data_IF_795202548649
#
_entry.id   IF_795202548649
#
_cell.length_a   1.000
_cell.length_b   1.000
_cell.length_c   1.000
_cell.angle_alpha   90.00
_cell.angle_beta   90.00
_cell.angle_gamma   90.00
#
_symmetry.space_group_name_H-M   'P 1'
#
loop_
_entity.id
_entity.type
_entity.pdbx_description
1 polymer ?
#
# COMPACT_ATOMS: atom_id res chain seq x y z
N UNK A 1 10.38 2.08 -34.36
CA UNK A 1 9.26 0.94 -33.90
C UNK A 1 9.39 0.95 -32.40
N UNK A 2 8.84 1.75 -31.61
CA UNK A 2 9.46 1.53 -29.87
C UNK A 2 8.54 -0.15 -29.75
N UNK A 3 9.15 -1.11 -29.55
CA UNK A 3 8.90 -2.26 -28.98
C UNK A 3 8.87 -1.69 -27.06
N UNK A 4 7.32 -1.08 -27.32
CA UNK A 4 6.75 -1.22 -25.64
C UNK A 4 6.26 -2.40 -25.43
N UNK A 5 7.27 -3.02 -24.55
CA UNK A 5 6.96 -3.82 -23.40
C UNK A 5 5.87 -3.90 -22.63
N UNK A 6 4.72 -4.33 -23.00
CA UNK A 6 3.81 -4.06 -22.01
C UNK A 6 4.03 -4.13 -20.53
N UNK A 7 4.17 -3.23 -19.40
CA UNK A 7 4.17 -3.68 -18.42
C UNK A 7 3.36 -4.60 -17.80
N UNK A 8 4.18 -5.87 -17.04
CA UNK A 8 3.70 -6.89 -16.64
C UNK A 8 3.28 -6.33 -15.19
N UNK A 9 2.24 -7.13 -15.00
CA UNK A 9 1.71 -7.20 -13.39
C UNK A 9 1.64 -8.62 -12.66
N UNK A 10 1.67 -8.73 -11.50
CA UNK A 10 1.64 -9.72 -10.42
C UNK A 10 0.54 -9.92 -9.44
N UNK A 11 -0.65 -10.49 -9.65
CA UNK A 11 -1.85 -9.93 -8.67
C UNK A 11 -1.46 -11.10 -7.34
N UNK A 12 -1.16 -10.79 -6.11
CA UNK A 12 -1.05 -11.46 -5.40
C UNK A 12 -1.94 -11.86 -4.61
N UNK A 13 -2.72 -12.68 -4.29
CA UNK A 13 -4.01 -13.07 -3.43
C UNK A 13 -3.57 -13.88 -2.23
N UNK A 14 -3.32 -14.02 -1.24
CA UNK A 14 -3.38 -14.90 0.25
C UNK A 14 -4.90 -15.04 0.62
N UNK A 15 -4.88 -16.09 0.96
CA UNK A 15 -5.98 -16.68 1.84
C UNK A 15 -5.96 -17.54 2.61
N UNK A 16 -6.76 -17.72 3.62
CA UNK A 16 -6.62 -18.74 5.36
C UNK A 16 -8.55 -18.63 5.42
N UNK A 17 -9.15 -19.63 5.46
CA UNK A 17 -10.45 -19.40 6.00
C UNK A 17 -11.41 -18.37 5.01
N UNK A 18 -11.39 -18.06 4.23
CA UNK A 18 -12.37 -16.93 3.71
C UNK A 18 -12.57 -17.33 2.45
N UNK A 19 -13.08 -18.82 2.28
CA UNK A 19 -13.76 -18.71 0.86
C UNK A 19 -15.03 -17.59 0.28
N UNK A 20 -15.71 -17.19 1.40
CA UNK A 20 -16.12 -16.50 0.78
C UNK A 20 -15.99 -14.68 -0.16
N UNK A 21 -14.64 -13.95 0.72
CA UNK A 21 -13.87 -13.09 0.23
C UNK A 21 -12.85 -13.21 -0.69
N UNK A 22 -12.51 -14.67 -1.16
CA UNK A 22 -11.70 -15.49 -1.90
C UNK A 22 -12.36 -15.04 -3.70
N UNK A 23 -13.21 -15.85 -2.96
CA UNK A 23 -14.69 -15.67 -4.43
C UNK A 23 -15.28 -14.59 -5.16
N UNK A 24 -15.29 -12.95 -3.91
CA UNK A 24 -15.41 -11.91 -4.23
C UNK A 24 -14.29 -11.34 -5.41
N UNK A 25 -12.62 -11.67 -4.89
CA UNK A 25 -11.67 -11.26 -4.84
C UNK A 25 -11.42 -11.84 -6.65
N UNK A 26 -11.25 -13.16 -6.38
CA UNK A 26 -10.85 -13.94 -7.58
C UNK A 26 -12.32 -13.36 -9.21
N UNK A 27 -13.43 -13.15 -9.00
CA UNK A 27 -14.41 -12.32 -10.04
C UNK A 27 -14.23 -11.45 -10.21
N UNK A 28 -13.89 -10.46 -9.56
CA UNK A 28 -13.18 -9.00 -9.58
C UNK A 28 -12.04 -8.68 -10.40
N UNK A 29 -10.86 -10.04 -10.05
CA UNK A 29 -9.82 -10.10 -10.74
C UNK A 29 -10.24 -10.88 -12.33
N UNK A 30 -10.81 -11.69 -12.39
CA UNK A 30 -11.40 -12.45 -13.80
C UNK A 30 -12.55 -11.14 -14.32
N UNK A 31 -12.81 -10.07 -14.26
CA UNK A 31 -13.59 -9.15 -14.76
C UNK A 31 -12.34 -8.09 -15.11
N UNK A 32 -11.66 -7.77 -14.87
CA UNK A 32 -10.52 -6.78 -15.06
C UNK A 32 -10.06 -6.88 -16.26
N UNK A 33 -9.90 -8.01 -16.59
CA UNK A 33 -9.14 -8.33 -18.29
C UNK A 33 -7.78 -7.57 -18.41
N UNK A 34 -7.06 -7.66 -17.04
CA UNK A 34 -5.73 -6.82 -16.74
C UNK A 34 -4.88 -7.78 -18.11
N UNK A 35 -4.50 -6.82 -18.93
CA UNK A 35 -3.29 -7.10 -20.12
C UNK A 35 -1.81 -7.62 -19.32
N UNK A 36 -1.41 -8.65 -20.09
CA UNK A 36 -0.20 -9.14 -19.36
C UNK A 36 0.43 -9.16 -17.72
N UNK A 37 -0.74 -10.06 -17.29
CA UNK A 37 -0.88 -9.96 -15.60
C UNK A 37 -0.77 -11.64 -15.53
N UNK A 38 -0.21 -12.24 -14.67
CA UNK A 38 -0.28 -13.39 -13.63
C UNK A 38 -1.00 -13.29 -12.72
N UNK A 39 -2.05 -14.23 -11.79
CA UNK A 39 -2.94 -14.19 -11.11
C UNK A 39 -2.52 -15.59 -10.28
N UNK A 40 -1.72 -15.25 -9.22
CA UNK A 40 -1.22 -15.96 -7.63
C UNK A 40 -1.76 -16.02 -6.88
N UNK A 41 -2.07 -17.40 -6.52
CA UNK A 41 -3.20 -17.56 -4.87
C UNK A 41 -2.66 -18.43 -4.09
N UNK A 42 -2.26 -18.26 -3.10
CA UNK A 42 -1.68 -18.67 -1.68
C UNK A 42 -2.59 -19.48 -0.59
N UNK A 43 -2.94 -20.09 -0.63
CA UNK A 43 -3.83 -20.26 0.56
C UNK A 43 -3.13 -21.16 1.41
N UNK A 44 -3.44 -20.75 2.89
CA UNK A 44 -2.57 -20.99 4.11
C UNK A 44 -3.13 -22.33 5.11
N UNK A 45 -3.90 -23.65 3.93
CA UNK A 45 -3.99 -24.62 4.55
C UNK A 45 -5.72 -24.32 4.87
N UNK A 46 -6.31 -23.65 3.99
CA UNK A 46 -8.18 -23.63 4.59
C UNK A 46 -8.69 -24.68 4.73
N UNK A 47 -9.60 -24.82 5.46
CA UNK A 47 -10.69 -26.00 5.57
C UNK A 47 -11.79 -25.71 5.34
N UNK A 48 -12.55 -24.39 4.52
CA UNK A 48 -13.52 -24.12 4.41
C UNK A 48 -14.34 -24.41 3.53
N UNK A 49 -13.23 -25.00 2.29
CA UNK A 49 -13.87 -25.15 0.89
C UNK A 49 -12.92 -23.80 0.19
N UNK A 50 -12.16 -23.02 0.56
CA UNK A 50 -11.42 -22.05 -0.66
C UNK A 50 -10.54 -22.89 -1.69
N UNK A 51 -10.35 -23.93 -1.06
CA UNK A 51 -9.36 -25.28 -2.24
C UNK A 51 -10.12 -25.42 -3.56
N UNK A 52 -11.37 -25.64 -3.24
CA UNK A 52 -12.47 -25.96 -3.98
C UNK A 52 -12.83 -24.88 -5.37
N UNK A 53 -12.60 -23.25 -4.43
CA UNK A 53 -13.13 -22.44 -5.11
C UNK A 53 -11.90 -22.10 -6.22
N UNK A 54 -10.34 -21.89 -5.65
CA UNK A 54 -9.40 -21.57 -6.17
C UNK A 54 -9.39 -23.25 -7.49
N UNK A 55 -9.53 -24.06 -6.76
CA UNK A 55 -9.41 -25.49 -8.25
C UNK A 55 -10.96 -25.37 -9.56
N UNK A 56 -11.54 -24.45 -9.17
CA UNK A 56 -12.78 -24.19 -10.29
C UNK A 56 -12.47 -23.34 -10.91
N UNK A 57 -11.65 -22.36 -10.65
CA UNK A 57 -10.96 -20.86 -11.18
C UNK A 57 -9.81 -21.35 -11.65
N UNK A 58 -8.90 -22.67 -11.82
CA UNK A 58 -7.67 -22.84 -12.19
C UNK A 58 -7.18 -22.11 -13.94
N UNK A 59 -8.16 -21.89 -14.62
CA UNK A 59 -8.86 -21.06 -16.19
C UNK A 59 -8.38 -19.93 -15.99
N UNK A 60 -8.01 -18.94 -15.00
CA UNK A 60 -7.55 -17.58 -14.81
C UNK A 60 -6.51 -17.52 -13.51
N UNK A 61 -6.30 -18.62 -12.70
CA UNK A 61 -5.28 -18.56 -11.90
C UNK A 61 -4.07 -18.98 -12.41
N UNK A 62 -2.97 -18.61 -13.32
CA UNK A 62 -1.69 -18.97 -13.65
C UNK A 62 -0.77 -19.89 -12.05
N UNK A 63 -0.91 -19.53 -11.11
CA UNK A 63 0.31 -20.19 -10.25
C UNK A 63 -1.16 -20.34 -8.77
N UNK A 64 -1.18 -21.74 -8.29
CA UNK A 64 -1.42 -21.73 -6.71
C UNK A 64 -1.06 -22.68 -6.13
N UNK A 65 -1.33 -22.57 -4.70
CA UNK A 65 -1.00 -23.36 -3.67
C UNK A 65 -1.26 -23.54 -2.58
N UNK A 66 -1.84 -24.71 -1.83
CA UNK A 66 -2.11 -24.53 -0.63
C UNK A 66 -1.58 -25.10 0.20
N UNK A 67 -0.98 -24.74 1.38
CA UNK A 67 -0.15 -25.18 2.57
C UNK A 67 0.07 -24.35 3.68
N UNK A 68 0.72 -24.92 4.94
CA UNK A 68 0.51 -23.87 6.04
C UNK A 68 1.28 -22.64 5.67
N UNK A 69 1.21 -21.75 6.80
CA UNK A 69 1.97 -19.89 6.50
C UNK A 69 1.62 -19.93 8.08
N UNK A 70 2.95 -19.00 8.36
CA UNK A 70 2.88 -18.64 9.64
C UNK A 70 2.40 -17.07 9.58
N UNK A 71 1.57 -16.72 8.67
CA UNK A 71 0.56 -15.72 8.99
C UNK A 71 0.58 -14.90 7.34
N UNK A 72 0.22 -13.78 7.14
CA UNK A 72 -0.29 -12.95 6.11
C UNK A 72 1.33 -12.58 5.18
N UNK A 73 2.30 -12.18 5.91
CA UNK A 73 3.06 -11.78 4.79
C UNK A 73 3.67 -13.22 4.56
N UNK A 74 4.05 -14.12 5.12
CA UNK A 74 4.97 -15.44 5.31
C UNK A 74 3.79 -15.77 3.58
N UNK A 75 2.68 -16.15 3.39
CA UNK A 75 1.85 -16.27 2.52
C UNK A 75 2.16 -15.05 1.59
N UNK A 76 2.38 -13.92 1.58
CA UNK A 76 2.99 -12.73 0.30
C UNK A 76 4.46 -13.45 0.03
N UNK A 77 5.43 -13.61 0.87
CA UNK A 77 6.32 -13.96 0.66
C UNK A 77 6.38 -15.16 -0.54
N UNK A 78 5.97 -16.23 -0.30
CA UNK A 78 5.10 -17.26 -1.14
C UNK A 78 4.91 -16.43 -2.55
N UNK A 79 3.89 -15.79 -2.95
CA UNK A 79 3.97 -15.00 -4.04
C UNK A 79 4.38 -14.45 -4.32
N UNK A 80 5.29 -13.67 -3.90
CA UNK A 80 6.40 -12.83 -4.05
C UNK A 80 7.68 -13.45 -4.62
N UNK A 81 7.83 -14.85 -4.21
CA UNK A 81 8.99 -16.18 -4.75
C UNK A 81 8.48 -16.90 -6.25
N UNK A 82 7.43 -16.73 -6.61
CA UNK A 82 6.87 -17.06 -7.79
C UNK A 82 6.73 -16.05 -8.99
N UNK A 83 6.59 -14.97 -8.40
CA UNK A 83 5.96 -13.93 -9.45
C UNK A 83 7.17 -13.46 -10.45
N UNK A 84 6.55 -13.27 -11.15
CA UNK A 84 7.88 -12.27 -12.67
C UNK A 84 7.14 -11.23 -12.93
N UNK A 85 6.23 -10.72 -12.72
CA UNK A 85 5.43 -9.33 -13.26
C UNK A 85 6.85 -8.49 -12.92
N UNK A 86 6.54 -7.39 -13.40
CA UNK A 86 7.93 -5.90 -13.24
C UNK A 86 6.79 -5.16 -11.94
N UNK A 87 5.50 -4.98 -11.69
CA UNK A 87 4.93 -4.86 -10.05
C UNK A 87 4.10 -5.91 -9.83
N UNK A 88 4.43 -6.13 -8.26
CA UNK A 88 3.57 -6.65 -7.88
C UNK A 88 2.71 -5.80 -7.13
N UNK A 89 1.09 -6.75 -7.57
CA UNK A 89 0.18 -5.83 -6.53
C UNK A 89 -0.61 -7.11 -5.24
N UNK A 90 -0.83 -6.82 -3.83
CA UNK A 90 -1.14 -7.85 -3.27
C UNK A 90 -2.61 -7.40 -3.18
N UNK A 91 -3.87 -8.48 -3.36
CA UNK A 91 -5.32 -8.34 -3.33
C UNK A 91 -5.12 -9.22 -2.47
N UNK A 92 -5.83 -9.10 -1.27
CA UNK A 92 -5.96 -10.31 -0.23
C UNK A 92 -7.13 -10.76 -0.71
N UNK A 93 -7.58 -11.86 0.25
CA UNK A 93 -8.83 -12.43 0.12
C UNK A 93 -9.98 -11.74 0.41
N UNK A 94 -11.24 -11.37 0.24
CA UNK A 94 -11.74 -9.86 0.26
C UNK A 94 -11.86 -9.27 -0.07
N UNK A 95 -10.94 -8.09 -0.30
CA UNK A 95 -10.52 -7.17 -1.12
C UNK A 95 -10.61 -7.11 -3.47
N UNK A 96 -11.41 -6.27 -3.88
CA UNK A 96 -11.66 -6.41 -5.01
C UNK A 96 -11.24 -5.16 -5.69
N UNK A 97 -11.02 -5.36 -7.02
CA UNK A 97 -10.43 -4.70 -8.23
C UNK A 97 -11.98 -3.14 -8.23
N UNK A 98 -11.61 -2.10 -8.25
CA UNK A 98 -13.04 -1.36 -8.07
C UNK A 98 -13.90 -1.60 -9.35
N UNK A 99 -13.13 -1.28 -10.64
CA UNK A 99 -14.09 -1.82 -11.92
C UNK A 99 -12.62 -2.24 -12.81
N UNK A 100 -13.15 -2.53 -14.29
CA UNK A 100 -12.34 -3.12 -15.18
C UNK A 100 -11.34 -2.23 -15.26
N UNK A 101 -11.12 -0.91 -15.48
CA UNK A 101 -10.48 0.00 -16.28
C UNK A 101 -9.57 0.87 -15.22
N UNK A 102 -9.68 0.36 -13.91
CA UNK A 102 -9.24 0.76 -13.05
C UNK A 102 -7.53 0.37 -12.79
N UNK A 103 -7.46 -0.80 -12.98
CA UNK A 103 -6.05 -1.54 -12.53
C UNK A 103 -5.03 -0.74 -14.20
N UNK A 104 -5.87 -1.44 -15.21
CA UNK A 104 -5.55 -0.68 -16.50
C UNK A 104 -4.73 0.82 -16.65
N UNK A 105 -5.71 1.72 -15.93
CA UNK A 105 -5.58 3.23 -15.67
C UNK A 105 -4.34 2.90 -14.99
N UNK A 106 -3.96 2.64 -13.98
CA UNK A 106 -2.83 2.47 -12.68
C UNK A 106 -1.73 2.16 -13.72
N UNK A 107 -2.14 0.99 -14.38
CA UNK A 107 -0.91 0.43 -14.77
C UNK A 107 -0.36 1.87 -16.44
N UNK A 108 -1.35 2.18 -16.61
CA UNK A 108 -0.81 2.94 -17.82
C UNK A 108 -0.06 4.44 -17.13
N UNK A 109 -0.81 4.79 -15.97
CA UNK A 109 0.20 5.53 -15.34
C UNK A 109 1.21 5.64 -15.04
N UNK A 110 1.41 4.65 -14.27
CA UNK A 110 2.71 3.94 -14.29
C UNK A 110 3.67 3.99 -15.28
N UNK A 111 3.47 3.32 -16.70
CA UNK A 111 3.85 3.69 -17.38
C UNK A 111 4.50 5.16 -18.21
N UNK A 112 3.35 6.18 -18.27
CA UNK A 112 3.19 7.03 -18.39
C UNK A 112 4.21 7.95 -17.54
N UNK A 113 4.82 7.75 -16.02
CA UNK A 113 4.98 8.40 -15.10
C UNK A 113 6.75 7.34 -15.23
N UNK A 114 7.16 6.77 -16.18
CA UNK A 114 8.54 6.26 -16.13
C UNK A 114 8.79 5.46 -15.20
N UNK A 115 7.66 4.48 -15.34
CA UNK A 115 8.09 3.22 -13.85
C UNK A 115 7.83 3.62 -12.92
N UNK A 116 7.47 4.19 -12.04
CA UNK A 116 8.27 4.50 -10.69
C UNK A 116 8.16 3.53 -9.78
N UNK A 117 9.35 3.24 -8.67
CA UNK A 117 9.23 2.68 -7.83
C UNK A 117 7.89 1.77 -7.43
N UNK A 118 7.11 2.73 -6.98
CA UNK A 118 5.89 2.61 -6.44
C UNK A 118 4.68 3.71 -6.90
N UNK A 119 3.49 2.96 -7.09
CA UNK A 119 2.91 3.55 -7.51
C UNK A 119 1.22 3.43 -6.35
N UNK A 120 0.79 4.48 -6.18
CA UNK A 120 -0.51 4.03 -5.24
C UNK A 120 -1.56 5.02 -5.43
N UNK A 121 -2.60 4.49 -5.52
CA UNK A 121 -4.26 4.83 -5.77
C UNK A 121 -5.19 4.71 -4.19
N UNK A 122 -5.95 5.86 -4.82
CA UNK A 122 -7.06 5.70 -3.28
C UNK A 122 -7.85 4.33 -3.45
N UNK A 123 -8.01 4.14 -2.10
CA UNK A 123 -9.40 2.82 -1.74
C UNK A 123 -10.64 3.30 -1.68
N UNK A 124 -11.99 2.42 -1.98
CA UNK A 124 -13.08 2.39 -1.45
C UNK A 124 -13.31 1.74 0.00
N UNK A 125 -13.33 2.13 0.97
CA UNK A 125 -13.70 1.21 2.13
C UNK A 125 -15.01 1.04 2.10
N UNK A 126 -15.41 -0.51 2.91
CA UNK A 126 -16.66 -1.26 3.09
C UNK A 126 -16.47 -1.50 4.30
N UNK A 127 -17.54 -1.00 4.75
CA UNK A 127 -17.62 -1.18 6.78
C UNK A 127 -18.78 -2.26 6.41
N UNK A 128 -19.04 -3.02 7.95
CA UNK A 128 -20.11 -4.53 7.94
C UNK A 128 -21.30 -3.72 7.61
N UNK A 129 -21.61 -2.48 7.95
CA UNK A 129 -22.71 -2.26 7.76
C UNK A 129 -23.44 -1.37 6.63
N UNK A 130 -22.45 -1.72 5.70
CA UNK A 130 -22.56 -1.34 4.26
C UNK A 130 -22.39 0.23 3.68
N UNK A 131 -21.80 1.22 5.05
CA UNK A 131 -21.07 2.42 4.52
C UNK A 131 -20.17 1.94 4.10
N UNK A 132 -19.63 3.05 2.95
CA UNK A 132 -18.91 3.61 2.26
C UNK A 132 -18.42 4.56 2.10
N UNK A 133 -16.80 5.04 2.22
CA UNK A 133 -16.14 5.90 1.95
C UNK A 133 -15.09 5.99 1.16
N UNK A 134 -14.11 6.61 0.39
CA UNK A 134 -13.09 7.12 -0.38
C UNK A 134 -12.16 7.63 0.97
N UNK A 135 -10.61 6.67 1.05
CA UNK A 135 -9.92 6.88 1.39
C UNK A 135 -8.75 8.07 0.77
N UNK A 136 -8.23 8.94 0.99
CA UNK A 136 -7.62 9.62 0.21
C UNK A 136 -6.03 9.62 0.33
N UNK A 137 -4.81 9.57 0.14
CA UNK A 137 -3.61 9.86 -0.13
C UNK A 137 -2.70 11.45 -0.57
N UNK A 138 -1.86 11.73 0.28
CA UNK A 138 -0.90 12.78 -0.32
C UNK A 138 -0.27 12.51 -1.64
N UNK A 139 -0.86 13.83 -2.44
CA UNK A 139 0.55 13.38 -3.82
C UNK A 139 1.90 13.09 -3.52
N UNK A 140 2.08 13.75 -2.58
CA UNK A 140 3.25 14.24 -2.09
C UNK A 140 3.83 13.23 -0.74
N UNK A 141 4.48 12.25 -0.85
CA UNK A 141 4.83 11.20 0.71
C UNK A 141 5.99 11.67 1.40
N UNK A 142 6.11 11.68 2.41
CA UNK A 142 7.38 12.19 3.32
C UNK A 142 7.80 11.25 4.63
N UNK A 143 8.72 11.50 5.12
CA UNK A 143 9.13 10.52 6.12
C UNK A 143 8.04 10.98 7.18
N UNK A 144 7.79 12.02 7.20
CA UNK A 144 6.90 12.74 8.73
C UNK A 144 5.50 12.08 8.32
N UNK A 145 4.99 11.36 7.00
CA UNK A 145 3.78 11.31 6.61
C UNK A 145 3.33 9.73 7.28
N UNK A 146 4.55 8.91 6.84
CA UNK A 146 4.79 8.08 7.71
C UNK A 146 4.78 7.49 9.02
N UNK A 147 5.03 8.55 9.55
CA UNK A 147 5.06 8.19 11.03
C UNK A 147 3.17 8.52 11.36
N UNK A 148 2.40 9.47 10.76
CA UNK A 148 1.51 9.10 11.49
C UNK A 148 -0.07 8.23 10.87
N UNK A 149 0.65 8.11 9.32
CA UNK A 149 0.05 7.38 8.31
C UNK A 149 0.27 6.40 7.62
N UNK A 150 0.04 5.63 6.64
CA UNK A 150 0.60 4.84 5.43
C UNK A 150 -0.09 4.60 4.36
N UNK A 151 0.46 4.35 3.42
CA UNK A 151 -0.57 3.48 2.24
C UNK A 151 -1.36 2.22 2.30
N UNK A 152 -2.18 2.36 1.35
CA UNK A 152 -2.99 0.81 1.29
C UNK A 152 -2.20 0.36 0.43
N UNK A 153 -1.89 -0.73 0.72
CA UNK A 153 -0.94 -2.21 -0.37
C UNK A 153 -1.85 -3.09 -1.61
N UNK A 154 -2.88 -2.80 -1.21
CA UNK A 154 -4.23 -3.16 -2.13
C UNK A 154 -4.29 -2.56 -3.25
N UNK A 155 -4.25 -0.93 -3.08
CA UNK A 155 -4.18 0.15 -4.02
C UNK A 155 -2.60 0.19 -4.54
N UNK A 156 -1.67 -0.25 -4.73
CA UNK A 156 -0.07 -0.05 -5.01
C UNK A 156 0.29 -1.31 -5.68
N UNK A 157 0.62 -0.35 -6.66
CA UNK A 157 1.85 -1.19 -7.48
C UNK A 157 3.55 -1.18 -7.23
N UNK A 158 3.72 -2.08 -6.37
CA UNK A 158 4.93 -2.26 -6.20
C UNK A 158 6.27 -2.69 -7.36
N UNK A 159 7.50 -1.89 -7.42
CA UNK A 159 8.32 -2.88 -8.37
C UNK A 159 8.78 -4.33 -7.65
N UNK A 160 8.96 -5.22 -8.39
CA UNK A 160 9.62 -6.66 -7.98
C UNK A 160 10.74 -6.13 -6.91
N UNK A 161 11.78 -5.44 -8.13
CA UNK A 161 12.93 -5.46 -8.04
C UNK A 161 13.06 -4.95 -6.46
N UNK A 162 12.25 -4.05 -5.66
CA UNK A 162 12.07 -3.49 -4.24
C UNK A 162 11.93 -4.77 -3.58
N UNK A 163 12.01 -6.18 -3.60
CA UNK A 163 11.68 -7.19 -2.70
C UNK A 163 13.31 -8.04 -3.39
N UNK A 164 13.97 -7.92 -4.24
CA UNK A 164 15.38 -8.06 -4.72
C UNK A 164 16.39 -7.45 -3.95
N UNK A 165 16.23 -6.13 -4.05
CA UNK A 165 17.17 -4.66 -3.06
C UNK A 165 16.72 -5.54 -1.75
N UNK A 166 15.64 -5.06 -1.07
CA UNK A 166 15.33 -4.67 0.29
C UNK A 166 15.13 -6.47 0.98
N UNK A 167 15.00 -7.34 0.21
CA UNK A 167 14.48 -8.74 0.87
C UNK A 167 13.12 -8.18 0.88
N UNK A 168 12.41 -9.67 1.29
CA UNK A 168 10.88 -9.49 1.29
C UNK A 168 10.79 -9.09 2.40
N UNK A 169 8.94 -9.43 2.60
CA UNK A 169 8.60 -8.83 3.72
C UNK A 169 8.94 -9.36 5.17
N UNK A 170 9.41 -9.16 6.39
CA UNK A 170 9.84 -9.41 7.95
C UNK A 170 8.72 -10.20 8.24
N UNK A 171 9.10 -11.34 8.50
CA UNK A 171 7.15 -12.41 8.99
C UNK A 171 7.33 -12.06 10.86
N UNK A 172 8.36 -11.38 11.44
CA UNK A 172 8.47 -10.97 12.51
C UNK A 172 7.19 -9.97 13.29
N UNK A 173 7.10 -9.30 11.52
CA UNK A 173 5.89 -8.14 11.87
C UNK A 173 4.47 -8.54 11.35
N UNK A 174 3.79 -9.20 11.64
CA UNK A 174 2.38 -9.97 11.53
C UNK A 174 1.54 -9.19 10.73
N UNK A 175 1.34 -7.97 11.27
CA UNK A 175 0.26 -6.96 10.87
C UNK A 175 0.92 -5.53 10.16
N UNK A 176 2.37 -5.54 9.97
CA UNK A 176 3.05 -3.89 9.34
C UNK A 176 3.84 -4.44 8.72
N UNK A 177 4.11 -5.38 8.16
CA UNK A 177 5.40 -5.67 7.02
C UNK A 177 5.13 -4.63 5.75
N UNK A 178 4.20 -4.69 5.54
CA UNK A 178 4.26 -3.50 4.29
C UNK A 178 4.37 -2.24 4.71
N UNK A 179 4.05 -1.93 5.70
CA UNK A 179 4.86 -0.90 6.42
C UNK A 179 6.27 -0.46 6.58
N UNK A 180 6.81 -1.44 6.87
CA UNK A 180 8.43 -1.31 6.86
C UNK A 180 8.83 -1.47 5.45
N UNK A 181 8.27 -1.96 4.23
CA UNK A 181 8.47 -1.48 2.91
C UNK A 181 8.14 -0.31 2.50
N UNK A 182 7.25 0.61 2.44
CA UNK A 182 7.15 1.82 2.16
C UNK A 182 7.94 2.68 3.74
N UNK A 183 7.94 2.19 4.66
CA UNK A 183 9.03 3.33 5.06
C UNK A 183 10.68 3.16 4.31
N UNK A 184 11.33 1.60 4.59
CA UNK A 184 12.56 1.32 3.79
C UNK A 184 12.60 1.89 2.02
N UNK A 185 11.53 1.90 1.70
CA UNK A 185 11.36 2.13 0.10
C UNK A 185 11.80 4.13 0.27
N UNK A 186 10.74 4.71 1.16
CA UNK A 186 10.88 6.26 1.23
C UNK A 186 12.65 7.24 2.05
N UNK A 187 12.75 6.14 2.84
CA UNK A 187 14.41 6.25 3.39
C UNK A 187 15.23 6.29 2.62
N UNK A 188 15.22 5.11 1.73
CA UNK A 188 16.31 5.19 0.23
C UNK A 188 15.81 5.55 -0.61
N UNK A 189 15.23 6.97 -0.58
CA UNK A 189 14.64 7.80 -1.63
C UNK A 189 14.23 7.23 -2.98
N UNK A 190 13.28 5.83 -2.69
CA UNK A 190 12.64 5.49 -4.14
C UNK A 190 11.81 6.07 -4.24
N UNK A 191 11.05 5.62 -5.96
CA UNK A 191 10.26 6.96 -6.59
C UNK A 191 8.95 6.27 -6.08
N UNK A 192 7.71 7.39 -5.47
CA UNK A 192 6.59 7.20 -5.33
C UNK A 192 5.81 8.42 -6.42
N UNK A 193 4.32 7.64 -7.14
CA UNK A 193 4.24 7.86 -7.81
C UNK A 193 2.34 7.95 -7.14
N UNK A 194 1.88 9.44 -6.77
CA UNK A 194 0.03 8.97 -6.75
C UNK A 194 -0.45 8.96 -7.57
N UNK A 195 -1.34 8.17 -8.11
CA UNK A 195 -2.85 8.19 -8.97
C UNK A 195 -3.88 8.38 -8.45
N UNK A 196 -4.75 9.45 -8.39
CA UNK A 196 -5.82 10.02 -8.25
C UNK A 196 -7.08 9.63 -8.44
N UNK A 197 -7.39 8.39 -8.56
CA UNK A 197 -8.54 7.76 -8.52
C UNK A 197 -8.37 6.07 -7.44
N UNK A 198 -9.20 6.05 -7.41
CA UNK A 198 -10.06 4.45 -6.71
C UNK A 198 -9.38 3.06 -7.19
N UNK A 199 -8.81 2.72 -6.52
CA UNK A 199 -8.56 1.25 -7.52
C UNK A 199 -9.08 0.39 -6.66
N UNK A 200 -9.48 -0.32 -5.69
CA UNK A 200 -9.20 -1.49 -5.07
C UNK A 200 -10.79 -0.73 -4.11
N UNK A 201 -11.58 -1.87 -3.71
CA UNK A 201 -12.58 -1.88 -2.38
C UNK A 201 -12.01 -2.37 -1.92
N UNK A 202 -11.99 -1.85 -0.45
CA UNK A 202 -11.07 -2.88 0.79
C UNK A 202 -11.88 -3.38 1.73
N UNK A 203 -12.05 -4.72 2.05
CA UNK A 203 -12.90 -5.04 2.70
C UNK A 203 -11.96 -4.66 4.79
N UNK A 204 -12.83 -3.68 5.11
CA UNK A 204 -12.61 -3.68 6.55
C UNK A 204 -12.47 -4.17 7.23
N UNK A 205 -12.92 -5.98 7.21
CA UNK A 205 -13.01 -6.58 8.03
C UNK A 205 -11.75 -7.41 7.96
N UNK A 206 -10.47 -6.76 7.94
CA UNK A 206 -9.21 -7.57 7.81
C UNK A 206 -8.86 -7.82 9.27
N UNK A 207 -7.81 -8.88 9.60
CA UNK A 207 -7.14 -8.84 10.46
C UNK A 207 -6.52 -7.36 11.27
N UNK A 208 -5.54 -6.85 10.52
CA UNK A 208 -5.29 -5.45 11.21
C UNK A 208 -6.48 -4.65 11.61
N UNK A 209 -7.44 -4.14 10.75
CA UNK A 209 -8.34 -3.70 11.70
C UNK A 209 -8.52 -4.11 12.80
N UNK A 210 -9.07 -5.44 12.98
CA UNK A 210 -9.73 -6.13 14.53
C UNK A 210 -8.55 -5.91 15.63
N UNK A 211 -6.92 -5.87 14.99
CA UNK A 211 -6.11 -5.65 16.11
C UNK A 211 -5.27 -4.33 15.74
N UNK A 212 -5.62 -3.19 15.94
CA UNK A 212 -4.89 -1.86 15.66
C UNK A 212 -4.45 -1.68 16.93
N UNK A 213 -4.16 -2.22 17.89
CA UNK A 213 -3.26 -1.72 19.11
C UNK A 213 -1.45 -2.70 18.65
N UNK A 214 -1.78 -3.29 17.99
CA UNK A 214 -1.16 -4.73 17.72
C UNK A 214 -0.23 -3.73 16.52
N UNK A 215 -1.17 -3.81 16.12
CA UNK A 215 -0.92 -2.96 14.67
C UNK A 215 -0.19 -1.18 14.82
N UNK A 216 -0.41 -0.97 15.39
CA UNK A 216 0.17 0.10 15.87
C UNK A 216 1.69 -0.23 16.20
N UNK A 217 2.09 -0.84 17.56
CA UNK A 217 2.66 -1.37 18.43
C UNK A 217 3.93 -1.90 17.24
N UNK A 218 3.70 -2.59 16.38
CA UNK A 218 4.51 -3.13 15.06
C UNK A 218 5.08 -1.73 14.46
N UNK A 219 4.42 -1.22 13.72
CA UNK A 219 4.18 0.20 12.89
C UNK A 219 5.78 0.99 13.88
N UNK A 220 5.63 1.06 15.26
CA UNK A 220 6.09 1.98 16.34
C UNK A 220 7.68 0.83 16.18
N UNK A 221 7.85 -0.56 16.12
CA UNK A 221 9.11 -0.92 16.47
C UNK A 221 9.83 -1.22 15.02
N UNK A 222 8.85 -0.61 13.71
CA UNK A 222 9.55 -0.54 12.24
C UNK A 222 10.27 0.88 12.62
N UNK A 223 9.45 1.80 12.62
CA UNK A 223 9.66 3.12 12.83
C UNK A 223 11.09 3.34 13.43
N UNK A 224 11.53 2.55 14.79
CA UNK A 224 12.47 2.75 15.65
C UNK A 224 13.35 1.76 14.95
N UNK A 225 13.38 1.00 14.42
CA UNK A 225 14.65 0.09 13.83
C UNK A 225 14.80 1.13 12.30
N UNK A 226 13.99 1.05 11.04
CA UNK A 226 14.61 2.20 10.08
C UNK A 226 14.94 3.68 9.90
N UNK A 227 14.49 4.64 10.94
CA UNK A 227 14.36 5.58 11.42
C UNK A 227 15.18 5.99 12.71
N UNK A 228 16.88 6.70 11.91
CA UNK A 228 17.73 6.92 13.10
C UNK A 228 17.06 8.01 14.36
N UNK A 229 17.69 7.60 15.26
CA UNK A 229 16.74 8.66 16.69
C UNK A 229 17.47 9.84 16.81
N UNK A 230 18.16 10.62 15.90
CA UNK A 230 18.62 11.79 15.89
C UNK A 230 17.67 12.25 14.50
N UNK A 231 17.26 11.86 13.23
CA UNK A 231 15.80 12.11 12.83
C UNK A 231 14.69 12.40 13.70
N UNK A 232 14.50 11.17 14.39
CA UNK A 232 13.28 11.42 15.19
C UNK A 232 13.02 12.72 15.78
N UNK A 233 14.05 12.95 16.57
CA UNK A 233 14.17 14.27 17.12
C UNK A 233 13.87 15.11 16.39
N UNK A 234 14.75 15.36 15.42
CA UNK A 234 14.18 16.66 14.34
C UNK A 234 13.09 16.41 13.35
N UNK A 235 12.43 15.35 13.43
CA UNK A 235 11.21 15.52 13.27
C UNK A 235 10.10 15.68 14.35
N UNK A 236 10.31 15.79 15.48
CA UNK A 236 9.73 16.07 16.53
C UNK A 236 9.34 17.94 16.57
N UNK A 237 10.31 17.96 16.72
CA UNK A 237 11.01 19.33 16.66
C UNK A 237 10.44 20.60 15.51
N UNK A 238 10.54 20.09 14.79
CA UNK A 238 10.06 20.72 13.18
C UNK A 238 8.50 20.32 13.19
N UNK A 239 7.96 19.60 13.51
CA UNK A 239 6.31 19.09 14.07
C UNK A 239 5.88 20.51 15.24
N UNK A 240 6.76 20.63 16.21
CA UNK A 240 6.19 21.31 17.25
C UNK A 240 6.62 22.83 16.42
N UNK A 241 7.59 23.37 15.96
CA UNK A 241 7.77 24.36 15.20
C UNK A 241 6.35 24.75 14.04
N UNK A 242 6.44 23.70 13.71
CA UNK A 242 4.91 23.79 12.54
C UNK A 242 4.36 24.23 12.98
N UNK A 243 3.52 23.64 14.26
CA UNK A 243 2.37 23.69 15.74
C UNK A 243 2.35 25.26 15.83
N UNK A 244 3.73 26.03 16.30
CA UNK A 244 4.29 26.74 16.80
C UNK A 244 3.53 28.33 15.75
N UNK A 245 4.42 27.62 14.39
CA UNK A 245 4.16 28.91 13.47
C UNK A 245 2.80 29.00 12.60
N UNK A 246 2.07 27.71 13.24
CA UNK A 246 0.12 27.77 12.70
C UNK A 246 -0.17 28.25 13.48
N UNK A 247 0.40 28.51 14.98
CA UNK A 247 -0.71 28.97 16.03
C UNK A 247 -1.40 30.94 15.84
N UNK A 248 -2.33 31.26 15.85
CA UNK A 248 -3.06 32.68 14.91
C UNK A 248 -2.16 33.70 15.90
N UNK A 249 -1.66 33.64 17.28
CA UNK A 249 -0.86 34.29 17.62
C UNK A 249 0.68 34.32 17.24
N UNK A 250 1.70 33.52 16.12
CA UNK A 250 2.61 33.50 16.19
C UNK A 250 2.63 33.94 14.81
N UNK A 251 1.62 34.24 14.07
CA UNK A 251 1.39 34.46 12.58
C UNK A 251 0.84 36.02 12.37
N UNK A 252 0.17 36.36 14.09
CA UNK A 252 -0.27 37.83 14.50
C UNK A 252 1.15 38.36 14.24
N UNK A 253 1.76 37.99 15.53
CA UNK A 253 3.45 38.49 15.66
C UNK A 253 3.99 38.84 14.50
N UNK A 254 4.01 37.80 13.57
CA UNK A 254 5.21 37.55 12.07
C UNK A 254 4.47 39.13 11.61
N UNK A 255 3.22 38.82 11.67
CA UNK A 255 2.29 40.23 10.62
C UNK A 255 2.65 41.35 11.00
N UNK A 256 2.70 41.84 12.39
CA UNK A 256 2.83 42.96 13.37
C UNK A 256 4.89 43.01 12.84
N UNK A 257 5.49 42.06 13.45
CA UNK A 257 6.65 42.46 13.01
C UNK A 257 7.41 42.79 11.51
N UNK A 258 6.86 42.32 10.66
CA UNK A 258 6.84 42.71 9.09
C UNK A 258 6.46 43.84 8.74
N UNK A 259 5.41 44.26 9.70
CA UNK A 259 4.44 45.83 9.58
C UNK A 259 5.21 46.89 9.99
N UNK A 260 6.11 46.63 11.62
CA UNK A 260 6.81 47.38 11.80
C UNK A 260 8.25 47.81 11.32
N UNK A 261 8.91 46.57 10.48
CA UNK A 261 10.08 47.11 9.75
C UNK A 261 9.61 47.33 8.42
N UNK A 262 8.83 47.27 7.92
CA UNK A 262 8.30 47.94 6.61
C UNK A 262 7.98 49.43 6.99
N UNK A 263 7.73 50.09 8.46
CA UNK A 263 7.10 51.30 8.68
C UNK A 263 8.71 51.83 9.13
N UNK A 264 9.62 51.31 9.70
CA UNK A 264 10.96 51.42 10.47
C UNK A 264 11.88 51.82 9.16
N UNK A 265 12.14 50.92 7.83
CA UNK A 265 12.45 51.35 6.96
C UNK A 265 12.20 52.68 5.74
N UNK A 266 10.85 52.94 6.08
CA UNK A 266 10.45 53.95 5.07
C UNK A 266 10.63 55.61 5.96
N UNK A 267 11.09 55.52 6.67
CA UNK A 267 12.09 56.72 7.87
C UNK A 267 13.41 56.58 7.90
#
# INVERSE_FOLDING_TARGET
MNNTTLTTLSIITVNLNNKSGLTKTINSVSQAKIPASEFIVIDGESTDGSVDIITNHKHIIDFWISEKDNGIYSAMNKGISISNGLYLMFLNSGDCVCDVDSINSLISFAEQSSHPDIVYGNISVVESLGRTWTRMYPANLTLDYFREDTINHQASLIKRSLFDEFGKYPESFRLASDFWLYLKAISHRKSFKYFDETVVVYDNNGISANNMQKYLAEKEAIWNELVPAEFQTILLENKELKNLTSSRFVKIGIKLSKFYNSWRNKF
#
